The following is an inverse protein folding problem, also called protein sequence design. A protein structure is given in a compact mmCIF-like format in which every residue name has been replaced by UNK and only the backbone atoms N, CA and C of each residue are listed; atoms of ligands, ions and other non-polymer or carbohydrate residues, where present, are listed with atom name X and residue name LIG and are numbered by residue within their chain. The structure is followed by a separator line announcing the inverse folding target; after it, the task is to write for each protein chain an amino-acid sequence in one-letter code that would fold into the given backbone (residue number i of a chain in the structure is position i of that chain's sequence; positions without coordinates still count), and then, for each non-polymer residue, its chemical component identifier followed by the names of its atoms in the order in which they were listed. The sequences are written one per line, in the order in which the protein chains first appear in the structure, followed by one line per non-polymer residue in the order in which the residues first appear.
data_IF_277773662130
#
_entry.id   IF_277773662130
#
_cell.length_a   1.000
_cell.length_b   1.000
_cell.length_c   1.000
_cell.angle_alpha   90.00
_cell.angle_beta   90.00
_cell.angle_gamma   90.00
#
_symmetry.space_group_name_H-M   'P 1'
#
loop_
_entity.id
_entity.type
_entity.pdbx_description
1 polymer ?
#
# COMPACT_ATOMS: atom_id res chain seq x y z
N UNK A 1 -21.14 -12.02 11.41
CA UNK A 1 -20.61 -11.78 10.08
C UNK A 1 -20.65 -10.32 9.49
N UNK A 2 -19.71 -9.87 8.98
CA UNK A 2 -19.75 -8.47 8.31
C UNK A 2 -19.81 -8.76 7.10
N UNK A 3 -20.72 -8.09 6.19
CA UNK A 3 -21.57 -8.33 4.71
C UNK A 3 -20.87 -7.26 3.78
N UNK A 4 -20.18 -6.66 4.34
CA UNK A 4 -18.98 -5.47 3.67
C UNK A 4 -17.92 -6.26 2.94
N UNK A 5 -17.01 -5.68 1.88
CA UNK A 5 -16.30 -6.06 1.57
C UNK A 5 -15.19 -5.68 2.83
N UNK A 6 -14.34 -6.67 2.50
CA UNK A 6 -13.00 -6.59 3.55
C UNK A 6 -11.73 -5.67 2.99
N UNK A 7 -11.31 -5.06 4.25
CA UNK A 7 -9.94 -3.99 3.59
C UNK A 7 -9.02 -5.04 3.34
N UNK A 8 -9.08 -5.93 1.96
CA UNK A 8 -8.27 -6.60 1.82
C UNK A 8 -8.76 -6.95 0.13
N UNK A 9 -9.10 -5.96 -0.29
CA UNK A 9 -10.29 -6.22 -1.48
C UNK A 9 -9.04 -6.68 -2.59
N UNK A 10 -8.31 -5.97 -2.60
CA UNK A 10 -7.42 -5.99 -4.16
C UNK A 10 -6.56 -7.33 -3.53
N UNK A 11 -6.22 -7.76 -2.74
CA UNK A 11 -5.87 -8.59 -2.83
C UNK A 11 -6.68 -9.80 -3.48
N UNK A 12 -7.36 -10.30 -3.07
CA UNK A 12 -8.74 -11.17 -3.68
C UNK A 12 -8.89 -10.58 -5.34
N UNK A 13 -8.82 -10.00 -6.15
CA UNK A 13 -9.14 -9.62 -6.86
C UNK A 13 -7.83 -9.62 -8.09
N UNK A 14 -6.67 -9.31 -7.08
CA UNK A 14 -5.26 -9.83 -7.52
C UNK A 14 -5.03 -11.45 -7.59
N UNK A 15 -5.46 -12.14 -6.56
CA UNK A 15 -5.27 -13.69 -6.40
C UNK A 15 -6.20 -14.76 -7.54
N UNK A 16 -7.98 -13.61 -8.05
CA UNK A 16 -8.76 -14.64 -8.54
C UNK A 16 -8.60 -14.14 -9.98
N UNK A 17 -8.12 -12.36 -10.44
CA UNK A 17 -8.12 -12.13 -11.27
C UNK A 17 -9.29 -11.71 -11.88
N UNK A 18 -10.34 -11.02 -11.09
CA UNK A 18 -11.46 -10.78 -10.97
C UNK A 18 -11.91 -8.96 -10.78
N UNK A 19 -12.99 -8.49 -11.24
CA UNK A 19 -13.42 -7.34 -10.83
C UNK A 19 -14.68 -7.30 -9.92
N UNK A 20 -14.24 -7.56 -8.49
CA UNK A 20 -15.25 -8.46 -7.31
C UNK A 20 -16.36 -7.34 -7.17
N UNK A 21 -15.96 -6.10 -7.43
CA UNK A 21 -16.67 -5.11 -7.33
C UNK A 21 -18.04 -5.14 -8.54
N UNK A 22 -17.55 -4.78 -9.68
CA UNK A 22 -18.09 -5.30 -10.75
C UNK A 22 -19.55 -6.39 -10.60
N UNK A 23 -19.12 -7.39 -10.11
CA UNK A 23 -19.67 -8.57 -9.49
C UNK A 23 -20.73 -8.28 -8.90
N UNK A 24 -19.74 -7.34 -7.94
CA UNK A 24 -21.06 -7.09 -6.61
C UNK A 24 -22.62 -6.73 -7.18
N UNK A 25 -21.98 -5.44 -8.18
CA UNK A 25 -22.59 -4.44 -8.90
C UNK A 25 -23.88 -5.18 -10.13
N UNK A 26 -23.19 -5.46 -10.46
CA UNK A 26 -23.85 -6.95 -11.37
C UNK A 26 -24.90 -7.87 -10.63
N UNK A 27 -24.89 -8.26 -9.62
CA UNK A 27 -25.55 -9.24 -8.52
C UNK A 27 -26.61 -8.33 -8.35
N UNK A 28 -26.73 -7.01 -8.33
CA UNK A 28 -27.95 -6.27 -8.48
C UNK A 28 -29.45 -6.41 -9.68
N UNK A 29 -28.66 -6.77 -10.60
CA UNK A 29 -29.43 -7.12 -11.79
C UNK A 29 -29.43 -8.96 -11.90
N UNK A 30 -29.64 -9.67 -11.06
CA UNK A 30 -29.21 -11.04 -10.96
C UNK A 30 -28.29 -11.63 -11.71
N UNK A 31 -27.21 -11.24 -12.17
CA UNK A 31 -26.13 -11.74 -12.62
C UNK A 31 -25.17 -12.19 -11.80
N UNK A 32 -25.52 -13.54 -11.06
CA UNK A 32 -24.86 -14.31 -10.00
C UNK A 32 -23.16 -14.24 -10.34
N UNK A 33 -22.04 -14.09 -9.47
CA UNK A 33 -20.78 -14.78 -10.04
C UNK A 33 -20.52 -16.03 -10.24
N UNK A 34 -19.82 -16.36 -10.88
CA UNK A 34 -19.50 -17.97 -10.87
C UNK A 34 -18.75 -18.06 -9.97
N UNK A 35 -18.26 -19.54 -9.30
CA UNK A 35 -17.32 -20.28 -8.76
C UNK A 35 -16.16 -20.36 -9.45
N UNK A 36 -15.07 -19.36 -9.17
CA UNK A 36 -13.64 -19.13 -9.42
C UNK A 36 -12.47 -20.10 -8.51
N UNK A 37 -11.56 -20.50 -9.25
CA UNK A 37 -10.55 -20.83 -8.32
C UNK A 37 -9.50 -19.95 -8.36
N UNK A 38 -8.40 -19.19 -7.27
CA UNK A 38 -7.43 -18.77 -7.15
C UNK A 38 -6.49 -19.02 -8.31
N UNK A 39 -6.04 -18.11 -9.54
CA UNK A 39 -4.53 -18.31 -9.81
C UNK A 39 -3.42 -17.87 -9.31
N UNK A 40 -3.32 -17.62 -8.38
CA UNK A 40 -2.02 -17.00 -7.92
C UNK A 40 -2.44 -16.82 -6.51
N UNK A 41 -1.43 -16.46 -5.47
CA UNK A 41 -1.22 -16.16 -4.48
C UNK A 41 -0.87 -14.27 -4.30
N UNK A 42 -1.39 -13.87 -3.44
CA UNK A 42 -1.24 -12.09 -3.64
C UNK A 42 -1.35 -11.82 -1.85
N UNK A 43 -0.91 -10.78 -1.28
CA UNK A 43 -0.39 -10.81 -0.84
C UNK A 43 0.00 -9.06 -0.22
N UNK A 44 -0.58 -8.54 0.72
CA UNK A 44 -0.21 -7.09 1.27
C UNK A 44 0.52 -7.14 2.50
N UNK A 45 1.08 -5.95 2.62
CA UNK A 45 2.09 -5.49 3.98
C UNK A 45 1.82 -3.70 3.90
N UNK A 46 1.63 -3.36 5.49
CA UNK A 46 1.69 -1.92 5.95
C UNK A 46 2.58 -1.47 6.51
N UNK A 47 3.78 -0.84 5.73
CA UNK A 47 4.83 0.26 6.41
C UNK A 47 4.40 1.11 7.17
N UNK A 48 4.98 1.14 8.29
CA UNK A 48 4.52 2.00 8.92
C UNK A 48 5.61 3.23 9.90
N UNK A 49 5.23 4.22 9.88
CA UNK A 49 6.35 4.87 10.70
C UNK A 49 6.96 4.86 11.47
N UNK A 50 8.74 4.68 11.44
CA UNK A 50 9.22 4.46 12.86
C UNK A 50 9.17 5.74 13.82
N UNK A 51 9.12 7.01 12.79
CA UNK A 51 9.74 8.29 13.81
C UNK A 51 8.74 9.37 12.94
N UNK A 52 8.44 10.27 13.23
CA UNK A 52 7.90 11.65 12.52
C UNK A 52 8.90 11.72 10.89
N UNK A 53 8.37 11.80 10.76
CA UNK A 53 8.91 11.86 9.52
C UNK A 53 8.16 12.94 7.94
N UNK A 54 8.83 13.79 7.46
CA UNK A 54 8.31 14.61 6.31
C UNK A 54 8.97 14.14 4.99
N UNK A 55 7.93 13.91 4.47
CA UNK A 55 7.98 13.54 2.90
C UNK A 55 8.55 14.36 1.76
N UNK A 56 9.85 14.48 1.57
CA UNK A 56 10.08 15.39 0.59
C UNK A 56 10.15 14.69 -0.59
N UNK A 57 10.60 15.60 -1.98
CA UNK A 57 10.52 15.66 -3.35
C UNK A 57 10.62 13.90 -3.74
N UNK A 58 11.81 13.71 -3.29
CA UNK A 58 12.36 12.32 -3.35
C UNK A 58 11.76 10.74 -3.36
N UNK A 59 11.52 11.04 -1.77
CA UNK A 59 10.43 9.76 -1.53
C UNK A 59 9.13 10.09 -2.14
N UNK A 60 8.58 11.13 -2.45
CA UNK A 60 6.91 11.40 -3.11
C UNK A 60 7.15 10.71 -4.34
N UNK A 61 8.30 11.03 -5.24
CA UNK A 61 8.60 10.36 -6.75
C UNK A 61 8.55 9.00 -6.48
N UNK A 62 9.75 8.42 -5.63
CA UNK A 62 9.69 7.31 -5.55
C UNK A 62 8.59 6.60 -5.45
N UNK A 63 7.59 6.66 -4.32
CA UNK A 63 6.29 6.10 -4.38
C UNK A 63 5.30 6.23 -5.33
N UNK A 64 5.41 7.42 -5.95
CA UNK A 64 4.66 7.30 -7.09
C UNK A 64 4.64 6.32 -8.59
N UNK A 65 6.48 6.58 -8.36
CA UNK A 65 6.95 5.35 -9.53
C UNK A 65 6.24 4.01 -9.19
N UNK A 66 6.59 3.77 -7.77
CA UNK A 66 6.07 2.33 -7.44
C UNK A 66 4.73 2.02 -7.33
N UNK A 67 3.81 2.97 -7.26
CA UNK A 67 2.09 2.88 -7.41
C UNK A 67 1.87 2.73 -9.41
N UNK A 68 2.46 3.83 -10.03
CA UNK A 68 2.62 3.22 -11.21
C UNK A 68 2.67 1.85 -11.80
N UNK A 69 4.10 0.87 -11.12
CA UNK A 69 3.95 -0.51 -10.92
C UNK A 69 2.68 -1.38 -10.55
N UNK A 70 2.13 -0.91 -9.59
CA UNK A 70 1.34 -1.50 -8.86
C UNK A 70 1.82 -2.54 -7.72
N UNK A 71 2.91 -1.98 -7.34
CA UNK A 71 3.96 -2.25 -6.49
C UNK A 71 3.36 -1.72 -4.56
N UNK A 72 2.89 -0.56 -4.46
CA UNK A 72 2.33 0.20 -3.35
C UNK A 72 1.12 1.12 -3.79
N UNK A 73 0.44 1.47 -3.00
CA UNK A 73 -0.61 2.31 -2.65
C UNK A 73 -0.92 3.25 -1.71
N UNK A 74 -1.38 4.18 -1.23
CA UNK A 74 -1.79 5.06 -0.48
C UNK A 74 -0.13 6.25 -0.40
N UNK A 75 -0.06 6.76 -1.71
CA UNK A 75 0.73 7.71 -2.29
C UNK A 75 0.89 9.08 -1.13
N UNK A 76 1.49 9.47 -0.29
CA UNK A 76 1.96 11.02 0.13
C UNK A 76 2.73 11.33 -0.29
N UNK A 77 1.94 12.81 -0.67
CA UNK A 77 2.47 14.29 -1.53
C UNK A 77 3.62 14.49 -0.51
N UNK A 78 4.78 15.12 -0.94
CA UNK A 78 6.11 16.10 -0.66
C UNK A 78 5.07 16.97 -0.30
N UNK A 79 6.07 17.37 1.39
CA UNK A 79 5.56 18.04 2.34
C UNK A 79 4.71 17.67 3.64
N UNK A 80 4.04 16.09 3.29
CA UNK A 80 3.17 15.47 4.06
C UNK A 80 3.95 15.01 5.36
N UNK A 81 3.48 15.70 6.44
CA UNK A 81 4.04 14.98 7.75
C UNK A 81 3.53 13.67 8.39
N UNK A 82 4.51 12.69 8.21
CA UNK A 82 3.92 11.42 8.53
C UNK A 82 4.33 10.61 10.09
N UNK A 83 3.79 11.15 11.10
CA UNK A 83 3.99 10.85 12.43
C UNK A 83 4.25 9.51 12.68
N UNK A 84 4.64 9.35 13.68
CA UNK A 84 5.19 7.96 14.15
C UNK A 84 3.97 7.22 14.62
N UNK A 85 4.15 5.92 13.96
CA UNK A 85 3.25 4.83 13.91
C UNK A 85 1.78 5.38 13.29
N UNK A 86 2.16 5.65 12.24
CA UNK A 86 1.48 6.08 11.24
C UNK A 86 1.50 5.44 10.39
N UNK A 87 0.03 4.50 9.30
CA UNK A 87 0.89 4.19 7.83
C UNK A 87 1.59 4.59 6.73
N UNK A 88 2.58 4.58 6.85
CA UNK A 88 3.38 5.19 5.19
C UNK A 88 2.93 4.86 4.10
N UNK A 89 2.84 3.14 3.84
CA UNK A 89 2.33 3.49 2.50
C UNK A 89 1.73 1.82 2.32
N UNK A 90 1.18 1.34 1.85
CA UNK A 90 0.80 -0.16 1.62
C UNK A 90 1.37 -0.63 0.38
N UNK A 91 1.87 -1.50 0.74
CA UNK A 91 3.17 -2.67 -0.45
C UNK A 91 2.24 -3.68 -0.77
N UNK A 92 2.70 -4.32 -1.68
CA UNK A 92 1.74 -5.47 -2.18
C UNK A 92 2.82 -6.32 -3.41
N UNK A 93 2.42 -7.63 -3.10
CA UNK A 93 3.25 -9.18 -3.95
C UNK A 93 2.28 -10.02 -4.08
N UNK A 94 3.10 -10.44 -5.41
CA UNK A 94 2.14 -11.63 -5.95
C UNK A 94 3.11 -12.46 -6.34
N UNK A 95 2.58 -13.93 -6.15
CA UNK A 95 3.64 -15.12 -6.33
C UNK A 95 2.44 -16.52 -6.80
N UNK A 96 3.23 -17.40 -6.89
CA UNK A 96 2.72 -18.62 -7.05
C UNK A 96 2.72 -19.57 -5.77
N UNK A 97 3.34 -19.78 -5.06
CA UNK A 97 3.24 -19.69 -3.33
C UNK A 97 3.20 -18.31 -2.36
N UNK A 98 2.60 -19.10 -1.23
CA UNK A 98 2.19 -18.47 0.01
C UNK A 98 3.55 -17.81 0.31
N UNK A 99 4.70 -18.95 0.46
CA UNK A 99 5.99 -18.61 0.80
C UNK A 99 6.86 -17.22 -0.25
N UNK A 100 6.68 -17.78 -1.54
CA UNK A 100 7.37 -16.69 -2.47
C UNK A 100 6.52 -15.20 -1.97
N UNK A 101 5.44 -14.98 -1.92
CA UNK A 101 4.76 -13.90 -1.79
C UNK A 101 4.94 -13.29 0.01
N UNK A 102 5.01 -13.92 0.77
CA UNK A 102 5.62 -13.36 2.06
C UNK A 102 7.34 -12.64 2.05
N UNK A 103 7.94 -13.93 1.64
CA UNK A 103 9.29 -13.62 1.36
C UNK A 103 9.75 -12.52 0.36
N UNK A 104 8.78 -11.84 -0.57
CA UNK A 104 9.12 -11.19 -1.39
C UNK A 104 8.28 -9.71 -0.59
N UNK A 105 7.52 -9.60 -0.11
CA UNK A 105 6.68 -8.56 0.90
C UNK A 105 7.64 -8.47 2.26
N UNK A 106 8.74 -9.24 2.76
CA UNK A 106 9.74 -9.08 3.37
C UNK A 106 10.83 -8.23 3.15
N UNK A 107 11.04 -8.56 1.69
CA UNK A 107 12.28 -7.86 1.16
C UNK A 107 12.25 -6.72 0.79
N UNK A 108 10.79 -6.43 0.16
CA UNK A 108 10.27 -4.56 -0.31
C UNK A 108 10.07 -3.86 1.02
N UNK A 109 9.55 -4.35 1.85
CA UNK A 109 8.97 -4.06 3.43
C UNK A 109 10.98 -3.12 3.80
N UNK A 110 11.71 -4.23 3.89
CA UNK A 110 13.09 -3.87 4.42
C UNK A 110 13.60 -2.96 3.48
N UNK A 111 13.41 -3.13 1.90
CA UNK A 111 13.73 -1.94 1.69
C UNK A 111 13.01 -0.55 1.77
N UNK A 112 12.14 -0.54 1.21
CA UNK A 112 10.97 0.84 1.70
C UNK A 112 11.54 0.98 2.97
N UNK A 113 11.57 0.25 3.99
CA UNK A 113 11.58 0.63 5.44
C UNK A 113 12.80 1.84 5.60
N UNK A 114 14.25 0.76 5.02
CA UNK A 114 15.72 1.63 4.55
C UNK A 114 15.63 3.28 4.21
N UNK A 115 14.25 2.90 2.94
CA UNK A 115 14.41 4.51 2.36
C UNK A 115 13.56 5.26 3.11
N UNK A 116 12.46 5.36 3.44
CA UNK A 116 11.17 5.98 3.47
C UNK A 116 11.50 6.51 5.59
N UNK A 117 12.31 5.43 6.56
CA UNK A 117 12.32 5.87 7.38
C UNK A 117 13.94 6.10 7.75
N UNK A 118 14.35 6.38 6.74
CA UNK A 118 15.78 7.20 6.83
C UNK A 118 15.54 8.47 7.28
N UNK A 119 16.79 9.01 8.09
CA UNK A 119 16.88 10.77 8.16
C UNK A 119 17.30 11.48 7.63
N UNK A 120 16.39 12.38 7.07
CA UNK A 120 17.06 13.34 6.24
C UNK A 120 18.10 14.28 6.79
N UNK A 121 19.76 13.97 6.72
CA UNK A 121 20.59 15.32 7.41
C UNK A 121 20.27 15.90 6.28
N UNK A 122 19.84 17.23 5.84
CA UNK A 122 19.23 18.31 5.26
C UNK A 122 19.10 19.43 6.01
N UNK A 123 19.73 20.11 7.02
CA UNK A 123 19.69 21.59 7.70
C UNK A 123 18.98 22.38 6.57
N UNK A 124 17.33 22.64 7.30
CA UNK A 124 16.79 23.86 6.49
C UNK A 124 15.86 24.29 7.90
N UNK A 125 16.52 25.23 8.66
CA UNK A 125 15.72 26.51 9.49
C UNK A 125 14.61 26.38 8.85
N UNK A 126 13.69 26.18 9.21
CA UNK A 126 12.30 27.13 8.86
C UNK A 126 11.30 26.89 10.32
N UNK A 127 11.92 27.61 11.08
CA UNK A 127 11.22 27.96 12.60
C UNK A 127 10.04 28.81 12.03
N UNK A 128 9.09 28.09 11.58
CA UNK A 128 7.87 29.14 11.29
C UNK A 128 6.83 28.87 12.12
N UNK A 129 6.80 29.70 13.54
CA UNK A 129 5.87 29.91 15.37
C UNK A 129 5.34 31.01 14.09
N UNK A 130 3.86 30.33 14.57
CA UNK A 130 2.83 30.84 14.25
C UNK A 130 1.76 30.38 15.43
N UNK A 131 1.86 31.27 16.49
CA UNK A 131 0.50 31.16 17.40
C UNK A 131 -0.60 31.96 16.52
N UNK A 132 -1.74 31.27 16.73
CA UNK A 132 -2.77 31.75 17.47
C UNK A 132 -3.57 30.89 18.02
#
# INVERSE_FOLDING_TARGET
MNPRFQGTLETVEEAYGINLFSMHVDSFSGILPERQRARAFAGKAILFAAQDIWIDEAKSDMLFECYKKGIVSDVSREGTLMAKNRPLTTLFSRGRTRKEVLDRLRTITEYMNNILNSCNSSSSTRVIRRFA
#
